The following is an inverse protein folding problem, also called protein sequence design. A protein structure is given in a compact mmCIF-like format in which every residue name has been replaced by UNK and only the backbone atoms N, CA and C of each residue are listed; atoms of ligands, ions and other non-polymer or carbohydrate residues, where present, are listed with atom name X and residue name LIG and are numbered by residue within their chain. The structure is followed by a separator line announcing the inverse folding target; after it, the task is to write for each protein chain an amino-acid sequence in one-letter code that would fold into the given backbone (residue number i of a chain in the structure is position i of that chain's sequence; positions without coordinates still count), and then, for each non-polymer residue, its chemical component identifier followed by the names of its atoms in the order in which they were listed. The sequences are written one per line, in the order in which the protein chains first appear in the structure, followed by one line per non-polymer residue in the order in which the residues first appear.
data_IF_237395982428
#
_entry.id   IF_237395982428
#
_cell.length_a   1.000
_cell.length_b   1.000
_cell.length_c   1.000
_cell.angle_alpha   90.00
_cell.angle_beta   90.00
_cell.angle_gamma   90.00
#
_symmetry.space_group_name_H-M   'P 1'
#
loop_
_entity.id
_entity.type
_entity.pdbx_description
1 polymer ?
#
# COMPACT_ATOMS: atom_id res chain seq x y z
N UNK A 1 8.47 -4.12 -12.41
CA UNK A 1 8.20 -2.23 -12.42
C UNK A 1 8.37 -1.97 -11.52
N UNK A 2 8.44 -0.66 -11.61
CA UNK A 2 8.67 0.08 -9.96
C UNK A 2 6.74 0.17 -9.34
N UNK A 3 7.37 0.53 -7.83
CA UNK A 3 6.05 0.43 -7.14
C UNK A 3 6.32 1.53 -5.95
N UNK A 4 5.84 2.49 -6.12
CA UNK A 4 5.89 3.53 -5.41
C UNK A 4 5.53 3.27 -4.07
N UNK A 5 4.36 2.16 -4.00
CA UNK A 5 3.29 1.54 -2.47
C UNK A 5 4.58 1.59 -1.53
N UNK A 6 6.08 0.84 -2.35
CA UNK A 6 7.06 0.22 -0.94
C UNK A 6 7.62 1.34 -0.08
N UNK A 7 7.90 2.36 -0.95
CA UNK A 7 8.73 3.77 -0.55
C UNK A 7 7.55 4.73 0.91
N UNK A 8 6.31 4.78 0.40
CA UNK A 8 5.05 5.01 1.29
C UNK A 8 5.26 3.97 2.63
N UNK A 9 5.35 2.53 2.15
CA UNK A 9 4.84 1.78 2.97
C UNK A 9 6.41 2.03 4.44
N UNK A 10 7.21 2.05 4.11
CA UNK A 10 8.90 2.53 4.54
C UNK A 10 8.37 3.53 5.48
N UNK A 11 7.58 4.82 4.85
CA UNK A 11 7.22 5.94 5.50
C UNK A 11 6.67 5.83 6.41
N UNK A 12 5.38 4.86 6.51
CA UNK A 12 5.21 4.37 7.82
C UNK A 12 4.90 3.78 8.78
N UNK A 13 6.59 3.11 8.61
CA UNK A 13 7.29 2.29 9.57
C UNK A 13 6.84 0.94 9.60
N UNK A 14 5.98 0.52 8.74
CA UNK A 14 5.57 -0.84 8.64
C UNK A 14 5.85 -1.53 7.62
N UNK A 15 6.56 -2.95 8.23
CA UNK A 15 6.59 -4.30 7.10
C UNK A 15 5.75 -4.56 6.39
N UNK A 16 5.66 -5.71 5.16
CA UNK A 16 4.55 -6.03 4.16
C UNK A 16 3.73 -6.59 5.45
N UNK A 17 3.85 -7.64 6.35
CA UNK A 17 3.07 -8.03 7.22
C UNK A 17 2.59 -7.18 7.75
N UNK A 18 2.77 -6.36 8.83
CA UNK A 18 1.85 -5.43 8.98
C UNK A 18 0.81 -4.42 8.20
N UNK A 19 1.45 -4.08 7.51
CA UNK A 19 0.53 -2.96 6.13
C UNK A 19 -0.65 -4.84 5.31
N UNK A 20 -0.12 -5.70 5.41
CA UNK A 20 -1.01 -6.85 4.65
C UNK A 20 -2.23 -6.94 6.13
N UNK A 21 -1.79 -7.31 7.30
CA UNK A 21 -2.62 -7.20 7.62
C UNK A 21 -3.76 -6.26 7.95
N UNK A 22 -3.30 -5.25 8.09
CA UNK A 22 -4.33 -4.04 7.96
C UNK A 22 -5.45 -3.99 6.84
N UNK A 23 -4.72 -4.64 5.60
CA UNK A 23 -5.96 -4.92 4.33
C UNK A 23 -6.36 -5.79 4.46
N UNK A 24 -6.40 -6.91 5.76
CA UNK A 24 -6.60 -8.24 5.92
C UNK A 24 -6.03 -9.33 5.30
N UNK A 25 -5.13 -8.97 4.57
CA UNK A 25 -3.91 -9.69 3.51
C UNK A 25 -2.63 -10.99 4.69
N UNK A 26 -2.87 -11.93 3.76
CA UNK A 26 -1.52 -12.36 4.41
C UNK A 26 -0.16 -12.07 3.85
N UNK A 27 0.98 -12.16 4.51
CA UNK A 27 2.10 -11.28 3.63
C UNK A 27 2.19 -11.92 2.33
N UNK A 28 2.18 -13.07 2.20
CA UNK A 28 2.45 -13.33 0.43
C UNK A 28 1.40 -12.77 -0.35
N UNK A 29 0.58 -12.65 0.05
CA UNK A 29 -0.51 -11.68 -0.85
C UNK A 29 0.05 -10.58 -0.90
N UNK A 30 0.27 -9.62 0.21
CA UNK A 30 0.43 -8.72 -0.18
C UNK A 30 1.88 -8.31 -0.80
N UNK A 31 3.16 -9.13 -0.31
CA UNK A 31 4.28 -9.32 -1.01
C UNK A 31 3.86 -9.37 -2.68
N UNK A 32 2.90 -10.27 -3.25
CA UNK A 32 2.50 -10.20 -4.19
C UNK A 32 2.15 -8.84 -5.13
N UNK A 33 1.23 -8.47 -4.20
CA UNK A 33 0.59 -6.89 -4.73
C UNK A 33 1.65 -6.21 -4.73
N UNK A 34 2.62 -5.84 -3.69
CA UNK A 34 3.43 -4.62 -3.99
C UNK A 34 4.40 -4.90 -5.10
N UNK A 35 4.59 -5.89 -5.69
CA UNK A 35 5.52 -6.63 -6.97
C UNK A 35 4.87 -6.46 -7.97
N UNK A 36 3.65 -6.11 -8.52
CA UNK A 36 3.04 -6.23 -9.07
C UNK A 36 2.50 -7.30 -9.82
N UNK A 37 2.92 -8.77 -9.07
CA UNK A 37 2.32 -10.10 -9.34
C UNK A 37 0.73 -10.03 -9.20
N UNK A 38 -0.14 -9.55 -8.68
CA UNK A 38 -0.91 -9.69 -8.23
C UNK A 38 -1.64 -7.58 -8.19
N UNK A 39 -2.65 -7.29 -9.02
CA UNK A 39 -2.84 -5.69 -8.56
C UNK A 39 -4.17 -5.64 -7.41
N UNK A 40 -3.40 -4.35 -7.27
CA UNK A 40 -4.73 -3.80 -5.38
C UNK A 40 -5.74 -3.92 -5.75
N UNK A 41 -6.96 -3.94 -5.44
CA UNK A 41 -7.85 -3.71 -5.48
C UNK A 41 -8.17 -2.20 -5.03
N UNK A 42 -9.64 -2.16 -5.61
CA UNK A 42 -10.46 -0.27 -5.34
C UNK A 42 -10.19 0.13 -4.11
N UNK A 43 -10.69 -1.03 -3.19
CA UNK A 43 -11.11 -0.82 -1.73
C UNK A 43 -9.57 -0.73 -0.96
N UNK A 44 -8.41 -1.96 -1.41
CA UNK A 44 -7.27 -1.87 -0.74
C UNK A 44 -6.50 -0.52 -0.89
N UNK A 45 -6.85 -0.07 -2.23
CA UNK A 45 -6.36 1.36 -2.31
C UNK A 45 -6.55 2.61 -1.71
N UNK A 46 -8.05 2.77 -1.37
CA UNK A 46 -8.85 3.49 -0.59
C UNK A 46 -8.22 3.34 0.59
N UNK A 47 -7.92 2.02 1.33
CA UNK A 47 -7.89 2.22 2.86
C UNK A 47 -5.81 2.33 2.84
N UNK A 48 -5.41 2.11 1.64
CA UNK A 48 -3.75 2.09 1.96
C UNK A 48 -3.95 3.87 1.97
N UNK A 49 -5.00 4.75 0.94
CA UNK A 49 -4.68 6.22 1.20
C UNK A 49 -5.23 6.77 2.40
N UNK A 50 -6.14 6.04 3.10
CA UNK A 50 -6.64 6.62 4.05
C UNK A 50 -5.29 6.42 5.37
N UNK A 51 -4.79 5.25 5.37
CA UNK A 51 -3.74 5.06 6.26
C UNK A 51 -2.64 6.09 5.90
N UNK A 52 -2.06 6.98 4.64
CA UNK A 52 -1.23 7.82 4.20
C UNK A 52 -1.94 9.34 4.45
N UNK A 53 -2.94 9.47 4.52
CA UNK A 53 -3.83 10.70 4.94
C UNK A 53 -2.90 11.62 5.99
N UNK A 54 -3.41 10.98 7.39
CA UNK A 54 -2.60 12.12 8.19
C UNK A 54 -0.88 12.36 8.23
N UNK A 55 -0.18 11.64 7.25
CA UNK A 55 0.75 11.71 7.19
C UNK A 55 1.48 13.08 6.31
N UNK A 56 0.29 12.59 5.02
CA UNK A 56 0.17 13.01 3.48
C UNK A 56 -0.86 13.17 3.49
N UNK A 57 -1.16 15.09 3.77
CA UNK A 57 -2.79 15.24 3.83
C UNK A 57 -3.52 15.05 2.03
N UNK A 58 -2.42 15.72 1.49
CA UNK A 58 -2.80 15.84 0.01
C UNK A 58 -2.14 14.55 -0.65
N UNK A 59 -2.03 13.63 -0.59
CA UNK A 59 -1.60 12.19 -1.36
C UNK A 59 -2.68 12.00 -1.66
N UNK A 60 -2.72 11.28 -2.93
CA UNK A 60 -3.88 10.87 -3.76
C UNK A 60 -3.38 9.01 -4.20
N UNK A 61 -4.78 8.60 -4.84
CA UNK A 61 -4.57 7.12 -5.21
C UNK A 61 -2.86 7.35 -6.41
N UNK A 62 -3.11 8.03 -7.28
CA UNK A 62 -2.57 8.07 -8.02
C UNK A 62 -0.86 8.37 -7.85
N UNK A 63 -0.42 9.24 -6.70
CA UNK A 63 0.24 9.05 -6.19
C UNK A 63 1.39 7.80 -5.74
N UNK A 64 0.65 6.79 -5.61
CA UNK A 64 0.43 6.04 -4.58
C UNK A 64 0.77 4.84 -5.72
N UNK A 65 -0.19 4.71 -6.54
CA UNK A 65 -0.15 3.95 -7.23
C UNK A 65 0.09 3.99 -8.81
N UNK A 66 0.39 4.80 -9.24
CA UNK A 66 0.75 5.34 -11.10
C UNK A 66 1.82 6.02 -10.97
#
# INVERSE_FOLDING_TARGET
MYSKIKGYRNMLNMTQEELGGKLGLTKQAYSNKERGKSEFTDREKIQIKELLQPMFPAVTIDDIFF
#
